data_IF_370390064057
#
_entry.id   IF_370390064057
#
_cell.length_a   1.000
_cell.length_b   1.000
_cell.length_c   1.000
_cell.angle_alpha   90.00
_cell.angle_beta   90.00
_cell.angle_gamma   90.00
#
_symmetry.space_group_name_H-M   'P 1'
#
loop_
_entity.id
_entity.type
_entity.pdbx_description
1 polymer ?
#
# COMPACT_ATOMS: atom_id res chain seq x y z
N UNK A 1 -6.97 -14.15 0.67
CA UNK A 1 -7.69 -12.65 0.51
C UNK A 1 -8.69 -11.97 0.74
N UNK A 2 -9.90 -13.37 1.32
CA UNK A 2 -10.92 -12.47 2.13
C UNK A 2 -11.10 -13.32 3.53
N UNK A 3 -10.21 -13.37 4.24
CA UNK A 3 -10.43 -13.32 5.80
C UNK A 3 -10.10 -12.01 6.66
N UNK A 4 -9.46 -11.15 6.16
CA UNK A 4 -8.85 -9.79 6.85
C UNK A 4 -10.09 -8.91 7.08
N UNK A 5 -11.00 -8.70 6.14
CA UNK A 5 -11.81 -7.79 5.97
C UNK A 5 -13.11 -8.44 7.10
N UNK A 6 -13.68 -9.68 7.14
CA UNK A 6 -14.52 -10.36 7.92
C UNK A 6 -13.67 -10.03 9.65
N UNK A 7 -12.90 -9.62 10.16
CA UNK A 7 -12.40 -9.76 11.31
C UNK A 7 -12.37 -8.44 12.14
N UNK A 8 -12.95 -7.43 11.12
CA UNK A 8 -13.00 -6.40 11.67
C UNK A 8 -11.63 -5.40 12.00
N UNK A 9 -10.57 -6.20 10.90
CA UNK A 9 -8.76 -5.82 11.54
C UNK A 9 -8.87 -4.51 10.49
N UNK A 10 -8.56 -3.38 10.55
CA UNK A 10 -8.98 -2.33 9.77
C UNK A 10 -7.37 -2.78 8.61
N UNK A 11 -7.19 -2.69 7.67
CA UNK A 11 -6.13 -2.61 6.87
C UNK A 11 -5.03 -1.19 7.36
N UNK A 12 -5.86 -0.58 7.49
CA UNK A 12 -4.70 0.61 7.84
C UNK A 12 -3.48 0.78 8.44
N UNK A 13 -4.06 0.43 9.99
CA UNK A 13 -3.10 0.22 10.96
C UNK A 13 -1.65 -0.99 10.81
N UNK A 14 -2.05 -1.60 10.10
CA UNK A 14 -0.94 -3.18 9.70
C UNK A 14 0.14 -2.07 8.83
N UNK A 15 -0.86 -1.49 7.68
CA UNK A 15 0.26 -1.37 6.36
C UNK A 15 1.29 0.06 7.04
N UNK A 16 0.16 0.30 7.41
CA UNK A 16 1.09 1.84 8.63
C UNK A 16 2.45 1.29 9.47
N UNK A 17 2.37 0.60 9.81
CA UNK A 17 3.41 -0.11 10.59
C UNK A 17 4.34 -0.76 10.38
N UNK A 18 4.09 -1.33 8.58
CA UNK A 18 4.52 -1.83 7.74
C UNK A 18 5.91 -0.67 6.51
N UNK A 19 5.02 0.40 6.33
CA UNK A 19 5.59 1.22 5.65
C UNK A 19 6.62 2.51 6.99
N UNK A 20 6.01 2.37 8.44
CA UNK A 20 7.21 2.92 9.28
C UNK A 20 8.48 2.11 9.09
N UNK A 21 8.67 1.01 9.11
CA UNK A 21 9.80 0.20 8.96
C UNK A 21 10.50 -0.31 8.01
N UNK A 22 9.73 0.34 7.17
CA UNK A 22 11.04 0.76 5.99
C UNK A 22 12.49 1.22 5.68
N UNK A 23 13.50 0.80 5.55
CA UNK A 23 14.76 1.35 5.47
C UNK A 23 14.82 2.29 4.38
N UNK A 24 15.78 2.86 4.52
CA UNK A 24 15.82 3.93 3.11
C UNK A 24 16.10 3.20 2.01
N UNK A 25 15.36 3.29 0.46
CA UNK A 25 15.90 2.61 -0.93
C UNK A 25 14.67 1.16 -0.70
N UNK A 26 14.11 1.03 0.49
CA UNK A 26 13.09 0.16 0.19
C UNK A 26 11.69 0.13 -0.30
N UNK A 27 10.82 -0.63 -0.33
CA UNK A 27 9.36 -0.16 -1.23
C UNK A 27 8.35 -1.63 -0.62
N UNK A 28 6.97 -1.10 -0.45
CA UNK A 28 6.30 -2.25 -0.17
C UNK A 28 5.10 -2.45 -1.55
N UNK A 29 4.94 -3.37 -1.47
CA UNK A 29 3.48 -3.83 -2.58
C UNK A 29 2.15 -4.18 -1.69
N UNK A 30 0.92 -3.68 -2.17
CA UNK A 30 0.40 -3.81 -1.70
C UNK A 30 -1.07 -4.27 -3.15
N UNK A 31 -1.72 -5.15 -2.57
CA UNK A 31 -2.27 -6.05 -3.54
C UNK A 31 -3.95 -6.28 -2.98
N UNK A 32 -4.46 -5.22 -3.78
CA UNK A 32 -6.15 -4.92 -3.05
C UNK A 32 -7.71 -4.96 -4.56
N UNK A 33 -8.32 -5.35 -3.49
CA UNK A 33 -9.75 -5.77 -4.86
C UNK A 33 -9.87 -4.58 -5.52
N UNK A 34 -9.39 -3.25 -4.85
CA UNK A 34 -10.52 -2.51 -5.39
C UNK A 34 -9.24 -0.96 -5.50
N UNK A 35 -8.88 -0.06 -6.64
CA UNK A 35 -7.55 0.94 -6.28
C UNK A 35 -8.26 1.61 -4.97
N UNK A 36 -6.91 1.83 -4.23
CA UNK A 36 -6.61 1.87 -2.69
C UNK A 36 -6.15 3.82 -3.17
N UNK A 37 -7.21 4.90 -3.42
CA UNK A 37 -7.14 5.67 -3.83
C UNK A 37 -6.79 6.23 -2.05
N UNK A 38 -7.42 6.38 -1.13
CA UNK A 38 -7.07 7.09 0.11
C UNK A 38 -5.72 6.80 -0.14
N UNK A 39 -5.12 5.73 0.25
CA UNK A 39 -3.71 5.03 0.68
C UNK A 39 -3.04 6.12 0.17
N UNK A 40 -3.47 6.07 -1.83
CA UNK A 40 -2.42 6.31 -2.56
C UNK A 40 -2.40 8.09 -2.03
N UNK A 41 -3.33 9.12 -2.43
CA UNK A 41 -3.43 10.41 -1.30
C UNK A 41 -2.05 10.25 -0.25
N UNK A 42 -2.76 9.99 0.53
CA UNK A 42 -2.16 9.66 2.17
C UNK A 42 -0.45 9.71 2.11
N UNK A 43 -0.13 8.55 1.39
CA UNK A 43 1.48 7.97 1.23
C UNK A 43 2.03 9.02 0.45
N UNK A 44 1.67 9.71 -0.33
CA UNK A 44 1.84 10.95 -1.54
C UNK A 44 2.40 11.90 -0.48
N UNK A 45 1.38 12.41 -0.38
CA UNK A 45 1.33 13.58 0.84
C UNK A 45 2.89 13.52 2.15
N UNK A 46 3.09 12.40 2.58
CA UNK A 46 4.02 12.17 3.17
C UNK A 46 5.22 11.75 2.32
N UNK A 47 5.32 11.71 1.42
CA UNK A 47 7.05 11.93 0.64
C UNK A 47 6.94 10.41 -0.07
N UNK A 48 5.73 9.33 0.06
CA UNK A 48 6.01 7.82 -0.97
C UNK A 48 6.41 8.24 -2.30
N UNK A 49 6.73 7.98 -3.49
CA UNK A 49 6.79 7.86 -4.55
C UNK A 49 5.76 6.63 -5.07
N UNK A 50 4.95 6.36 -5.64
CA UNK A 50 4.27 5.08 -6.04
C UNK A 50 3.96 4.77 -7.37
N UNK A 51 3.57 3.46 -7.58
CA UNK A 51 2.95 3.46 -8.95
C UNK A 51 1.89 2.00 -8.88
N UNK A 52 1.09 2.32 -9.95
CA UNK A 52 0.14 1.59 -9.91
C UNK A 52 -0.34 0.40 -11.36
N UNK A 53 -0.17 -0.12 -11.13
CA UNK A 53 -0.56 -1.21 -11.97
C UNK A 53 -1.89 -2.34 -11.71
N UNK A 54 -2.78 -3.04 -13.22
CA UNK A 54 -3.33 -3.90 -12.92
C UNK A 54 -3.30 -5.29 -12.87
N UNK A 55 -3.31 -6.16 -11.38
CA UNK A 55 -3.00 -7.16 -11.46
C UNK A 55 -3.58 -8.16 -12.11
N UNK A 56 -3.83 -9.26 -11.27
CA UNK A 56 -4.88 -11.04 -11.96
C UNK A 56 -6.40 -10.27 -11.52
N UNK A 57 -7.44 -10.64 -12.48
CA UNK A 57 -8.74 -10.22 -12.22
C UNK A 57 -9.13 -9.08 -12.00
N UNK A 58 -9.84 -8.78 -10.45
CA UNK A 58 -9.88 -7.69 -10.13
C UNK A 58 -9.22 -6.54 -9.52
N UNK A 59 -8.06 -7.36 -8.65
CA UNK A 59 -6.76 -7.04 -8.11
C UNK A 59 -6.19 -5.71 -9.22
N UNK A 60 -5.75 -4.71 -7.77
CA UNK A 60 -4.69 -3.72 -8.08
C UNK A 60 -3.43 -4.32 -7.05
N UNK A 61 -2.28 -3.53 -8.01
CA UNK A 61 -0.96 -4.05 -7.32
C UNK A 61 -0.58 -2.42 -7.42
N UNK A 62 -0.22 -2.06 -6.05
CA UNK A 62 0.53 -1.01 -5.66
C UNK A 62 1.95 -0.78 -5.07
N UNK A 63 2.87 -0.01 -5.42
CA UNK A 63 4.12 -0.03 -5.55
C UNK A 63 4.19 1.25 -4.65
N UNK A 64 4.81 1.06 -3.39
CA UNK A 64 5.34 2.55 -2.76
C UNK A 64 6.54 2.26 -2.30
N UNK A 65 7.32 3.37 -2.28
CA UNK A 65 8.82 3.49 -2.31
C UNK A 65 9.12 5.27 -1.82
N UNK A 66 10.55 5.00 -1.01
CA UNK A 66 10.89 6.70 -0.89
C UNK A 66 11.94 6.69 -1.85
N UNK A 67 12.16 7.86 -2.68
CA UNK A 67 13.45 8.05 -3.23
C UNK A 67 14.30 7.85 -2.52
N UNK A 68 15.98 7.47 -2.60
CA UNK A 68 17.00 7.96 -2.05
C UNK A 68 17.58 9.45 -2.19
N UNK A 69 17.49 10.03 -1.07
CA UNK A 69 18.01 11.60 -1.18
C UNK A 69 19.52 11.50 -1.94
#
# INVERSE_FOLDING_TARGET
>A
MRQLISRGIEPFPEIRRRVDQLSAGSGIIIIAPFLPSPLIEKLGSEGFASKVERGRGSDWVVYFWRDLD
#
